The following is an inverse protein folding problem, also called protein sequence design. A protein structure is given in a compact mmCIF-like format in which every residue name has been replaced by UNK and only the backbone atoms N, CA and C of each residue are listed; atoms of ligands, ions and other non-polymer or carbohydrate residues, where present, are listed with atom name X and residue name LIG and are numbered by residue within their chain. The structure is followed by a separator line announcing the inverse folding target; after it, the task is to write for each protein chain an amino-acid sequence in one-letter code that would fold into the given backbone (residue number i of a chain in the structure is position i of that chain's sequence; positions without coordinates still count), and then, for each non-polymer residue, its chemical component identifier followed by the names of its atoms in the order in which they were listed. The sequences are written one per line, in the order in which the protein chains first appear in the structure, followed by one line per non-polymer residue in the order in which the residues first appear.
data_IF_551793416137
#
_entry.id   IF_551793416137
#
_cell.length_a   1.000
_cell.length_b   1.000
_cell.length_c   1.000
_cell.angle_alpha   90.00
_cell.angle_beta   90.00
_cell.angle_gamma   90.00
#
_symmetry.space_group_name_H-M   'P 1'
#
loop_
_entity.id
_entity.type
_entity.pdbx_description
1 polymer ?
#
# COMPACT_ATOMS: atom_id res chain seq x y z
N UNK A 1 36.07 -11.61 15.93
CA UNK A 1 36.00 -12.99 15.57
C UNK A 1 34.60 -13.81 16.16
N UNK A 2 33.58 -14.16 16.34
CA UNK A 2 33.13 -14.79 17.34
C UNK A 2 32.20 -16.08 16.26
N UNK A 3 32.84 -17.05 16.88
CA UNK A 3 32.55 -18.61 16.29
C UNK A 3 30.85 -18.88 15.96
N UNK A 4 30.82 -19.89 15.36
CA UNK A 4 29.64 -20.47 14.66
C UNK A 4 28.58 -20.29 15.90
N UNK A 5 27.46 -20.07 15.42
CA UNK A 5 26.08 -20.22 16.11
C UNK A 5 25.51 -21.98 16.08
N UNK A 6 26.29 -22.37 16.44
CA UNK A 6 26.03 -24.01 16.68
C UNK A 6 24.91 -24.77 17.49
N UNK A 7 24.08 -24.70 16.71
CA UNK A 7 22.49 -25.83 16.83
C UNK A 7 22.79 -26.55 18.15
N UNK A 8 21.59 -26.34 18.56
CA UNK A 8 21.07 -27.31 19.68
C UNK A 8 19.23 -26.71 19.29
N UNK A 9 19.25 -27.53 17.98
CA UNK A 9 16.89 -27.76 18.47
C UNK A 9 17.08 -28.87 17.89
N UNK A 10 16.21 -29.63 18.37
CA UNK A 10 15.08 -31.01 17.83
C UNK A 10 14.18 -29.97 18.16
N UNK A 11 13.35 -29.58 17.05
CA UNK A 11 12.34 -28.73 17.24
C UNK A 11 12.19 -27.07 16.49
N UNK A 12 11.50 -27.39 15.22
CA UNK A 12 10.58 -25.99 14.69
C UNK A 12 10.54 -24.92 15.03
N UNK A 13 12.18 -24.16 16.13
CA UNK A 13 11.94 -22.63 15.95
C UNK A 13 12.93 -21.56 14.79
N UNK A 14 12.49 -20.82 14.21
CA UNK A 14 12.89 -20.10 13.21
C UNK A 14 13.47 -18.61 13.65
N UNK A 15 14.72 -18.60 13.37
CA UNK A 15 15.57 -17.17 14.11
C UNK A 15 15.15 -16.15 14.24
N UNK A 16 15.67 -15.89 15.89
CA UNK A 16 14.75 -14.76 16.38
C UNK A 16 16.39 -13.80 16.82
N UNK A 17 15.99 -12.60 16.26
CA UNK A 17 17.03 -11.28 16.72
C UNK A 17 16.21 -10.30 17.38
N UNK A 18 16.44 -10.01 18.55
CA UNK A 18 15.63 -9.13 19.36
C UNK A 18 16.99 -8.17 20.24
N UNK A 19 16.32 -6.85 20.04
CA UNK A 19 17.09 -5.93 20.82
C UNK A 19 15.65 -4.97 21.58
N UNK A 20 16.13 -5.41 23.18
CA UNK A 20 15.32 -4.72 23.78
C UNK A 20 16.01 -4.13 24.85
N UNK A 21 14.76 -3.05 25.30
CA UNK A 21 15.69 -2.23 26.70
C UNK A 21 17.03 -1.64 26.59
N UNK A 22 17.62 -1.04 25.56
CA UNK A 22 19.06 -0.67 25.10
C UNK A 22 19.46 -1.26 24.94
N UNK A 23 19.26 -2.67 24.17
CA UNK A 23 20.30 -3.63 23.67
C UNK A 23 20.17 -3.49 22.48
N UNK A 24 22.36 -3.68 22.05
CA UNK A 24 22.87 -3.41 21.00
C UNK A 24 22.93 -4.80 20.37
N UNK A 25 22.42 -5.04 19.15
CA UNK A 25 22.77 -6.18 18.29
C UNK A 25 23.14 -5.93 17.00
N UNK A 26 24.81 -6.71 16.83
CA UNK A 26 25.98 -6.04 15.63
C UNK A 26 26.06 -7.51 14.56
N UNK A 27 25.23 -6.91 13.80
CA UNK A 27 25.50 -8.41 12.65
C UNK A 27 25.87 -7.31 11.23
N UNK A 28 26.56 -6.55 11.52
CA UNK A 28 27.48 -5.52 10.59
C UNK A 28 28.82 -6.70 9.26
N UNK A 29 28.88 -7.78 10.38
CA UNK A 29 29.78 -8.57 9.39
C UNK A 29 28.93 -9.57 8.95
N UNK A 30 27.59 -9.76 8.69
CA UNK A 30 26.49 -10.91 7.89
C UNK A 30 26.18 -9.92 6.41
N UNK A 31 26.44 -10.70 5.40
CA UNK A 31 25.76 -10.34 4.42
C UNK A 31 24.89 -10.85 3.79
N UNK A 32 24.50 -12.06 4.55
CA UNK A 32 23.11 -12.99 4.58
C UNK A 32 22.64 -13.05 5.48
N UNK A 33 20.90 -13.20 5.92
CA UNK A 33 20.55 -13.76 6.76
C UNK A 33 19.56 -15.43 6.15
N UNK A 34 20.00 -15.97 6.77
CA UNK A 34 19.50 -17.49 5.86
C UNK A 34 18.80 -18.05 7.00
N UNK A 35 16.97 -17.81 6.46
CA UNK A 35 16.41 -19.58 6.92
C UNK A 35 16.55 -20.77 6.65
N UNK A 36 16.65 -20.97 8.01
CA UNK A 36 17.24 -22.78 8.35
C UNK A 36 15.32 -23.63 8.81
N UNK A 37 14.14 -22.52 8.51
CA UNK A 37 13.27 -23.50 8.92
C UNK A 37 12.85 -24.40 7.99
N UNK A 38 12.45 -25.50 8.43
CA UNK A 38 11.81 -26.71 7.61
C UNK A 38 10.85 -26.34 6.99
N UNK A 39 10.47 -26.58 5.49
CA UNK A 39 9.55 -26.18 4.13
C UNK A 39 8.51 -26.63 5.36
N UNK A 40 7.97 -27.62 6.02
CA UNK A 40 7.04 -28.52 6.33
C UNK A 40 6.24 -27.46 7.45
N UNK A 41 7.44 -26.65 8.33
CA UNK A 41 6.78 -25.82 9.14
C UNK A 41 6.50 -24.22 9.36
N UNK A 42 7.08 -23.85 8.12
CA UNK A 42 6.93 -22.53 7.76
C UNK A 42 6.84 -21.11 8.41
N UNK A 43 8.52 -21.41 8.69
CA UNK A 43 8.76 -19.86 10.03
C UNK A 43 9.73 -18.87 8.78
N UNK A 44 9.39 -17.71 9.10
CA UNK A 44 10.23 -16.65 8.95
C UNK A 44 11.13 -16.12 9.99
N UNK A 45 12.30 -15.65 9.70
CA UNK A 45 13.26 -15.08 10.85
C UNK A 45 12.52 -14.06 11.63
N UNK A 46 12.82 -13.77 12.96
CA UNK A 46 12.20 -12.54 13.14
C UNK A 46 13.40 -11.63 13.73
N UNK A 47 13.40 -10.64 13.30
CA UNK A 47 14.39 -9.21 13.76
C UNK A 47 13.03 -8.10 14.62
N UNK A 48 13.67 -8.00 15.45
CA UNK A 48 12.76 -7.15 16.74
C UNK A 48 13.97 -5.70 17.49
N UNK A 49 13.50 -4.71 17.27
CA UNK A 49 14.31 -3.75 18.25
C UNK A 49 12.96 -2.78 19.08
N UNK A 50 12.97 -2.96 20.14
CA UNK A 50 11.53 -2.38 20.78
C UNK A 50 12.35 -1.69 21.95
N UNK A 51 11.64 -0.83 22.44
CA UNK A 51 12.37 -0.09 23.86
C UNK A 51 13.26 1.00 23.77
N UNK A 52 13.50 1.92 24.25
CA UNK A 52 14.17 3.26 24.02
C UNK A 52 15.90 2.62 23.56
N UNK A 53 16.57 3.50 22.76
CA UNK A 53 17.83 3.13 22.24
C UNK A 53 17.72 1.85 21.81
N UNK A 54 17.21 0.67 21.45
CA UNK A 54 17.69 -0.26 21.21
C UNK A 54 17.68 -1.03 19.73
N UNK A 55 19.40 -1.26 19.17
CA UNK A 55 19.83 -1.33 17.70
C UNK A 55 20.12 -2.39 17.08
N UNK A 56 19.62 -3.25 16.15
CA UNK A 56 20.23 -3.99 15.26
C UNK A 56 20.59 -3.55 13.84
N UNK A 57 21.73 -4.04 13.98
CA UNK A 57 23.04 -3.27 12.92
C UNK A 57 22.71 -4.28 11.66
N UNK A 58 22.06 -4.86 10.38
CA UNK A 58 21.87 -5.61 9.64
C UNK A 58 22.85 -5.05 8.41
N UNK A 59 23.35 -3.81 8.17
CA UNK A 59 23.85 -2.66 7.05
C UNK A 59 24.76 -2.88 6.07
N UNK A 60 24.95 -4.46 6.00
CA UNK A 60 25.41 -5.09 4.66
C UNK A 60 24.73 -6.44 4.53
N UNK A 61 23.40 -6.59 4.90
CA UNK A 61 22.39 -7.16 4.15
C UNK A 61 21.86 -6.23 2.91
N UNK A 62 21.85 -7.19 1.67
CA UNK A 62 21.49 -6.69 0.63
C UNK A 62 19.92 -7.13 0.49
N UNK A 63 19.85 -8.51 0.96
CA UNK A 63 18.42 -8.83 -0.11
C UNK A 63 17.96 -9.69 1.76
N UNK A 64 16.70 -9.67 1.97
CA UNK A 64 15.81 -10.10 2.85
C UNK A 64 15.13 -11.13 1.92
N UNK A 65 14.51 -12.15 2.76
CA UNK A 65 13.17 -12.77 2.35
C UNK A 65 12.66 -13.64 3.25
N UNK A 66 11.64 -13.89 3.56
CA UNK A 66 11.21 -14.47 5.09
C UNK A 66 11.41 -14.13 6.14
N UNK A 67 11.72 -12.70 6.53
CA UNK A 67 11.70 -12.27 7.71
C UNK A 67 10.64 -10.85 8.26
N UNK A 68 10.58 -11.05 9.37
CA UNK A 68 9.75 -10.09 9.97
C UNK A 68 10.33 -9.10 10.65
N UNK A 69 9.77 -8.08 10.72
CA UNK A 69 10.75 -6.61 11.34
C UNK A 69 9.61 -5.88 11.97
N UNK A 70 10.10 -5.70 13.31
CA UNK A 70 9.47 -4.88 13.93
C UNK A 70 10.33 -3.94 15.18
N UNK A 71 10.21 -2.26 14.20
CA UNK A 71 10.54 -1.16 15.43
C UNK A 71 9.72 -0.82 15.77
N UNK A 72 9.72 -0.33 17.12
CA UNK A 72 9.18 0.01 18.13
C UNK A 72 9.43 1.40 19.07
N UNK A 73 9.15 1.81 19.50
CA UNK A 73 9.46 3.03 20.60
C UNK A 73 10.69 3.85 19.77
N UNK A 74 11.84 4.34 20.39
CA UNK A 74 13.04 4.93 19.64
C UNK A 74 14.22 3.90 19.20
N UNK A 75 13.63 2.89 19.16
CA UNK A 75 14.37 1.58 18.32
C UNK A 75 14.86 1.73 16.90
N UNK A 76 16.44 1.37 16.45
CA UNK A 76 16.54 1.44 14.82
C UNK A 76 16.88 -0.06 14.97
N UNK A 77 16.83 -0.17 13.38
CA UNK A 77 17.33 -1.47 12.48
C UNK A 77 18.26 -0.96 11.28
N UNK A 78 19.59 -0.79 11.23
CA UNK A 78 20.05 -0.54 10.19
C UNK A 78 19.70 -1.25 8.82
N UNK A 79 19.02 -1.02 8.14
CA UNK A 79 19.21 -1.48 7.04
C UNK A 79 19.35 -0.76 5.57
N UNK A 80 20.70 0.05 5.76
CA UNK A 80 20.56 1.23 4.95
C UNK A 80 21.30 0.68 3.54
N UNK A 81 22.04 -1.27 3.34
CA UNK A 81 22.33 -1.49 2.33
C UNK A 81 20.75 -2.51 1.25
N UNK A 82 20.08 -2.23 2.10
CA UNK A 82 18.78 -3.37 1.63
C UNK A 82 18.20 -2.34 0.21
N UNK A 83 18.52 -3.65 -0.73
CA UNK A 83 17.96 -3.40 -1.97
C UNK A 83 16.47 -4.20 -2.34
N UNK A 84 16.48 -5.44 -1.60
CA UNK A 84 15.09 -6.24 -1.73
C UNK A 84 14.39 -6.64 -0.61
N UNK A 85 13.36 -6.34 -0.55
CA UNK A 85 12.84 -7.42 0.73
C UNK A 85 11.47 -8.32 0.25
N UNK A 86 11.43 -9.38 0.46
CA UNK A 86 10.33 -10.28 -0.09
C UNK A 86 9.94 -11.34 1.12
N UNK A 87 8.21 -11.34 0.85
CA UNK A 87 7.72 -12.87 1.78
C UNK A 87 8.11 -12.56 3.36
N UNK A 88 7.51 -11.33 3.78
CA UNK A 88 7.94 -10.54 5.23
C UNK A 88 6.92 -9.62 5.12
N UNK A 89 7.21 -9.49 6.67
CA UNK A 89 6.59 -7.38 7.17
C UNK A 89 7.80 -6.55 7.64
N UNK A 90 7.70 -5.75 7.17
CA UNK A 90 8.82 -4.51 8.08
C UNK A 90 7.55 -3.26 8.63
N UNK A 91 7.53 -3.87 9.94
CA UNK A 91 6.54 -2.75 10.41
C UNK A 91 6.97 -1.79 11.64
N UNK A 92 6.68 -0.41 11.59
CA UNK A 92 7.23 0.64 11.80
C UNK A 92 5.87 0.81 12.98
N UNK A 93 6.08 0.54 14.39
CA UNK A 93 4.96 1.20 14.83
C UNK A 93 5.58 1.45 16.03
N UNK A 94 5.98 3.16 15.78
CA UNK A 94 6.14 4.12 17.27
C UNK A 94 5.27 5.40 17.27
N UNK A 95 4.53 5.62 18.32
CA UNK A 95 4.29 6.77 18.78
C UNK A 95 5.29 7.96 19.06
N UNK A 96 6.48 7.74 19.21
CA UNK A 96 7.55 9.03 20.15
C UNK A 96 7.72 9.25 19.03
N UNK A 97 7.82 10.73 18.98
CA UNK A 97 8.70 11.95 18.28
C UNK A 97 9.96 12.03 18.07
N UNK A 98 10.16 10.72 18.58
CA UNK A 98 12.15 10.76 18.48
C UNK A 98 12.47 9.00 17.47
N UNK A 99 11.09 8.63 17.23
CA UNK A 99 11.46 7.39 16.76
C UNK A 99 12.23 7.85 15.28
N UNK A 100 13.40 6.53 15.04
CA UNK A 100 13.92 6.90 14.04
C UNK A 100 13.68 6.07 12.40
N UNK A 101 14.12 7.03 11.54
CA UNK A 101 14.05 6.69 9.92
C UNK A 101 14.45 4.99 9.83
N UNK A 102 13.70 4.67 8.93
CA UNK A 102 14.11 3.52 8.70
C UNK A 102 14.98 3.40 7.43
N UNK A 103 16.27 3.74 6.91
CA UNK A 103 17.16 4.03 6.29
C UNK A 103 16.94 2.52 5.15
N UNK A 104 17.10 2.49 3.61
CA UNK A 104 17.26 1.29 2.70
C UNK A 104 18.27 2.15 1.41
N UNK A 105 18.57 1.42 1.04
CA UNK A 105 20.09 1.11 -0.09
C UNK A 105 19.06 2.75 -0.98
N UNK A 106 19.07 2.94 -2.33
CA UNK A 106 19.16 3.99 -3.03
C UNK A 106 18.16 3.39 -3.54
N UNK A 107 17.99 2.29 -4.53
CA UNK A 107 16.89 1.66 -5.13
C UNK A 107 16.37 0.54 -3.88
N UNK A 108 15.43 0.50 -3.80
CA UNK A 108 14.88 -0.77 -2.63
C UNK A 108 13.59 -1.39 -3.42
N UNK A 109 13.86 -2.47 -3.51
CA UNK A 109 12.10 -3.13 -4.27
C UNK A 109 11.91 -4.23 -3.13
N UNK A 110 10.03 -3.64 -2.55
CA UNK A 110 9.36 -4.71 -2.32
C UNK A 110 8.45 -5.52 -2.97
N UNK A 111 8.87 -6.85 -2.78
CA UNK A 111 8.92 -7.96 -3.55
C UNK A 111 7.28 -8.62 -3.00
N UNK A 112 7.25 -9.79 -3.93
CA UNK A 112 5.91 -10.35 -3.53
C UNK A 112 5.77 -11.22 -2.20
N UNK A 113 4.75 -10.85 -1.66
CA UNK A 113 4.66 -11.14 -0.40
C UNK A 113 5.16 -10.20 0.82
N UNK A 114 5.51 -9.45 0.45
CA UNK A 114 6.30 -8.31 1.03
C UNK A 114 5.21 -7.37 1.49
N UNK A 115 5.43 -6.95 2.70
CA UNK A 115 4.82 -5.71 3.46
C UNK A 115 5.81 -4.93 4.05
N UNK A 116 5.34 -3.55 3.54
CA UNK A 116 5.96 -2.19 4.74
C UNK A 116 4.84 -1.75 5.33
N UNK A 117 4.68 -1.65 6.63
CA UNK A 117 3.29 -1.12 7.45
C UNK A 117 4.54 0.01 8.58
N UNK A 118 3.37 1.02 7.64
CA UNK A 118 4.06 2.65 9.10
C UNK A 118 3.19 3.24 9.79
N UNK A 119 2.64 2.29 11.08
CA UNK A 119 1.75 2.77 11.69
C UNK A 119 1.95 3.80 12.52
N UNK A 120 0.99 4.86 12.81
CA UNK A 120 1.00 5.70 13.60
C UNK A 120 2.37 6.64 14.10
N UNK A 121 3.79 6.78 13.45
CA UNK A 121 4.99 6.85 12.94
C UNK A 121 5.18 8.04 12.79
N UNK A 122 6.09 8.98 12.92
CA UNK A 122 7.04 10.26 12.83
C UNK A 122 8.07 10.05 11.74
N UNK A 123 8.64 8.40 12.15
CA UNK A 123 9.90 8.27 11.00
C UNK A 123 9.18 8.26 9.75
N UNK A 124 10.16 8.35 9.09
CA UNK A 124 9.99 7.92 7.51
C UNK A 124 10.54 6.50 7.29
N UNK A 125 10.19 6.31 5.96
CA UNK A 125 11.17 5.37 4.86
C UNK A 125 11.33 5.61 4.44
N UNK A 126 13.59 6.15 4.29
CA UNK A 126 14.57 7.17 3.73
C UNK A 126 14.66 6.37 2.93
N UNK A 127 14.78 6.45 1.61
CA UNK A 127 15.39 5.75 0.02
C UNK A 127 16.69 6.44 -0.12
N UNK A 128 17.58 5.22 0.07
CA UNK A 128 19.48 6.07 -0.08
C UNK A 128 19.69 7.21 0.91
N UNK A 129 20.58 8.19 0.81
CA UNK A 129 21.61 9.13 1.75
C UNK A 129 20.79 9.93 2.79
N UNK A 130 19.22 10.03 1.77
CA UNK A 130 18.21 10.75 2.59
C UNK A 130 18.86 12.30 2.33
N UNK A 131 18.99 12.86 2.04
CA UNK A 131 19.23 14.71 1.99
C UNK A 131 18.01 15.25 1.88
N UNK A 132 17.98 15.86 2.44
CA UNK A 132 16.11 16.57 2.57
C UNK A 132 16.13 17.71 1.65
N UNK A 133 16.83 17.40 0.16
CA UNK A 133 17.06 18.99 -0.72
C UNK A 133 16.31 18.90 -1.98
N UNK A 134 14.56 18.16 -1.84
CA UNK A 134 13.92 18.32 -3.19
C UNK A 134 14.37 18.11 -4.37
N UNK A 135 15.28 16.76 -4.67
CA UNK A 135 15.18 15.88 -5.23
C UNK A 135 15.30 14.40 -4.51
N UNK A 136 14.26 13.53 -5.20
CA UNK A 136 14.55 11.62 -4.48
C UNK A 136 15.68 11.64 -5.44
N UNK A 137 16.78 11.29 -4.65
CA UNK A 137 17.93 10.60 -4.49
C UNK A 137 17.82 9.06 -4.69
N UNK A 138 16.44 8.50 -4.44
CA UNK A 138 16.35 7.00 -3.93
C UNK A 138 14.66 6.73 -4.67
N UNK A 139 14.60 5.31 -4.99
CA UNK A 139 12.93 5.09 -5.18
C UNK A 139 13.01 3.91 -4.80
N UNK A 140 11.47 3.82 -3.93
CA UNK A 140 11.28 2.45 -3.74
C UNK A 140 9.67 1.94 -4.55
N UNK A 141 10.40 1.01 -5.16
CA UNK A 141 9.26 0.09 -5.97
C UNK A 141 8.53 -0.73 -5.32
N UNK A 142 6.84 -0.92 -4.75
CA UNK A 142 6.46 -1.86 -4.82
C UNK A 142 6.05 -2.46 -5.86
N UNK A 143 6.55 -3.81 -6.31
CA UNK A 143 6.67 -4.62 -7.47
C UNK A 143 5.35 -5.23 -7.03
N UNK A 144 5.02 -6.35 -8.01
CA UNK A 144 3.80 -7.18 -8.18
C UNK A 144 3.93 -8.13 -7.12
N UNK A 145 2.68 -7.76 -6.52
CA UNK A 145 2.30 -8.86 -5.41
C UNK A 145 3.36 -8.30 -4.07
N UNK A 146 3.85 -7.48 -3.82
CA UNK A 146 4.19 -6.33 -2.65
C UNK A 146 3.07 -5.76 -2.07
N UNK A 147 3.24 -4.98 -1.31
CA UNK A 147 2.51 -3.96 -0.32
C UNK A 147 2.78 -2.99 0.70
N UNK A 148 2.73 -1.27 0.28
CA UNK A 148 3.02 -0.72 1.27
C UNK A 148 1.65 0.19 1.90
N UNK A 149 1.82 0.19 3.19
CA UNK A 149 0.44 0.19 3.85
C UNK A 149 0.86 1.35 5.10
N UNK A 150 0.22 2.35 5.87
CA UNK A 150 0.02 3.11 6.48
C UNK A 150 0.19 4.51 6.72
N UNK A 151 0.17 5.43 7.68
CA UNK A 151 -0.06 6.44 7.78
C UNK A 151 1.11 7.92 7.92
N UNK A 152 2.62 7.03 7.71
CA UNK A 152 4.10 7.63 7.75
C UNK A 152 4.17 8.39 6.35
N UNK A 153 5.91 8.88 6.26
CA UNK A 153 6.08 9.23 5.57
C UNK A 153 7.24 8.18 4.60
N UNK A 154 7.59 8.21 3.10
CA UNK A 154 8.59 7.93 2.34
C UNK A 154 9.30 9.28 1.74
N UNK A 155 10.48 8.98 2.32
CA UNK A 155 11.57 10.34 1.37
C UNK A 155 12.52 9.79 0.15
N UNK A 156 11.71 9.84 -0.81
CA UNK A 156 12.29 9.15 -1.73
C UNK A 156 10.72 9.02 -2.93
N UNK A 157 11.45 8.53 -4.19
CA UNK A 157 10.08 8.26 -5.17
C UNK A 157 9.53 7.19 -4.51
N UNK A 158 8.27 7.46 -5.03
CA UNK A 158 7.35 5.88 -5.13
C UNK A 158 6.89 5.46 -6.47
N UNK A 159 7.28 4.06 -6.67
CA UNK A 159 6.81 3.44 -8.11
C UNK A 159 5.73 2.41 -7.52
N UNK A 160 4.32 2.04 -8.08
CA UNK A 160 3.70 1.43 -7.56
C UNK A 160 3.06 0.31 -8.64
N UNK A 161 3.77 -1.18 -9.04
CA UNK A 161 3.45 -1.75 -9.57
C UNK A 161 2.37 -2.84 -8.64
N UNK A 162 2.46 -2.99 -7.14
CA UNK A 162 1.24 -3.47 -6.27
C UNK A 162 0.60 -2.98 -5.88
N UNK A 163 0.37 -3.13 -4.75
CA UNK A 163 -0.53 -2.40 -3.74
C UNK A 163 -0.39 -1.49 -2.91
N UNK A 164 -0.53 -0.25 -2.59
CA UNK A 164 -0.34 0.79 -2.03
C UNK A 164 -1.96 1.71 -1.47
N UNK A 165 -1.90 1.48 0.07
CA UNK A 165 -3.09 1.85 0.44
C UNK A 165 -2.48 2.80 1.86
N UNK A 166 -2.57 3.86 1.71
CA UNK A 166 -2.31 5.02 2.80
C UNK A 166 -3.34 4.27 3.76
N UNK A 167 -3.05 3.98 5.07
CA UNK A 167 -4.06 3.88 6.36
C UNK A 167 -3.64 2.96 7.53
N UNK A 168 -4.06 3.19 8.62
CA UNK A 168 -4.35 2.47 9.71
C UNK A 168 -5.92 3.38 10.67
N UNK A 169 -6.90 2.53 9.39
CA UNK A 169 -7.67 3.96 8.73
C UNK A 169 -8.40 4.44 9.35
N UNK A 170 -8.68 5.80 9.08
CA UNK A 170 -8.51 6.48 8.07
C UNK A 170 -7.27 7.46 8.53
N UNK A 171 -6.20 7.61 7.42
CA UNK A 171 -4.88 8.11 7.70
C UNK A 171 -4.08 8.69 6.36
N UNK A 172 -2.99 9.61 6.74
CA UNK A 172 -2.41 9.63 5.55
C UNK A 172 -1.29 9.55 5.21
N UNK A 173 -1.06 9.11 4.17
CA UNK A 173 0.60 8.23 3.71
C UNK A 173 1.40 9.60 2.91
N UNK A 174 2.36 10.25 2.85
CA UNK A 174 3.23 11.21 2.88
C UNK A 174 4.18 10.68 1.59
N UNK A 175 4.64 11.33 0.58
CA UNK A 175 6.21 10.87 -0.15
C UNK A 175 6.50 12.26 -0.95
N UNK A 176 7.47 12.53 -0.09
CA UNK A 176 8.57 13.29 -0.26
C UNK A 176 9.48 13.01 -1.56
N UNK A 177 8.87 13.60 -2.98
CA UNK A 177 9.16 12.49 -3.79
C UNK A 177 8.06 12.61 -5.09
N UNK A 178 8.18 11.76 -5.87
CA UNK A 178 7.37 11.65 -7.03
C UNK A 178 6.60 10.04 -6.94
N UNK A 179 5.26 10.12 -7.41
CA UNK A 179 4.68 9.08 -7.73
C UNK A 179 4.41 8.30 -8.68
N UNK A 180 4.61 7.62 -9.42
CA UNK A 180 4.23 6.63 -10.05
C UNK A 180 3.18 5.59 -10.00
N UNK A 181 1.96 5.65 -10.35
CA UNK A 181 0.67 4.29 -10.03
C UNK A 181 1.06 3.51 -11.94
N UNK A 182 1.32 2.23 -11.80
CA UNK A 182 1.66 1.79 -13.46
C UNK A 182 0.04 0.38 -13.35
N UNK A 183 0.40 0.37 -14.33
CA UNK A 183 -1.21 -0.97 -14.93
C UNK A 183 -0.98 -2.10 -14.26
N UNK A 184 -1.63 -2.56 -13.60
CA UNK A 184 -1.70 -3.55 -12.69
C UNK A 184 -1.59 -3.50 -11.26
N UNK A 185 -1.06 -2.29 -10.83
CA UNK A 185 -0.79 -1.93 -9.56
C UNK A 185 -2.38 -1.20 -8.99
N UNK A 186 -2.59 -1.19 -7.59
CA UNK A 186 -3.87 -0.54 -7.08
C UNK A 186 -3.16 0.29 -6.07
N UNK A 187 -4.15 1.70 -5.89
CA UNK A 187 -4.18 2.42 -4.81
C UNK A 187 -5.41 2.22 -4.29
N UNK A 188 -5.45 1.73 -3.16
CA UNK A 188 -6.47 1.40 -2.08
C UNK A 188 -6.35 2.70 -1.28
N UNK A 189 -7.58 3.29 -1.30
CA UNK A 189 -8.48 4.33 -0.32
C UNK A 189 -9.77 4.04 0.35
N UNK A 190 -9.35 4.35 2.07
CA UNK A 190 -10.67 3.20 2.68
C UNK A 190 -11.58 4.96 3.19
N UNK A 191 -12.58 5.31 3.33
CA UNK A 191 -13.55 6.08 3.51
C UNK A 191 -14.57 5.34 4.77
N UNK A 192 -14.32 6.55 6.04
CA UNK A 192 -15.48 6.01 7.44
C UNK A 192 -15.71 7.32 7.24
N UNK A 193 -15.67 8.43 6.63
CA UNK A 193 -16.62 9.27 6.92
C UNK A 193 -16.34 10.61 5.75
N UNK A 194 -17.23 11.82 5.50
CA UNK A 194 -17.07 12.60 5.06
C UNK A 194 -15.85 13.18 4.85
N UNK A 195 -15.31 13.62 5.89
CA UNK A 195 -14.03 14.46 6.53
C UNK A 195 -13.06 13.24 6.86
N UNK A 196 -13.01 11.93 6.99
CA UNK A 196 -12.51 10.90 7.63
C UNK A 196 -12.11 9.72 6.26
N UNK A 197 -11.28 10.08 5.77
CA UNK A 197 -10.55 9.19 4.58
C UNK A 197 -8.95 9.22 4.29
N UNK A 198 -8.77 8.07 3.63
CA UNK A 198 -7.25 7.84 3.50
C UNK A 198 -6.97 8.83 2.15
N UNK A 199 -5.50 9.89 2.84
CA UNK A 199 -4.42 10.60 1.57
C UNK A 199 -4.08 10.33 1.58
N UNK A 200 -3.18 10.02 -0.10
CA UNK A 200 -1.58 9.88 -0.52
C UNK A 200 -1.83 11.29 -0.88
N UNK A 201 -0.24 12.50 0.01
CA UNK A 201 0.09 13.58 -0.50
C UNK A 201 1.63 13.33 -0.46
N UNK A 202 1.87 14.18 -2.02
CA UNK A 202 2.53 13.80 -2.68
C UNK A 202 3.51 14.96 -2.87
N UNK A 203 4.79 15.57 -2.23
CA UNK A 203 5.56 16.63 -2.46
C UNK A 203 6.16 16.83 -3.85
N UNK A 204 5.98 15.67 -4.47
CA UNK A 204 6.54 15.93 -6.17
C UNK A 204 4.95 15.58 -6.97
N UNK A 205 5.85 15.21 -8.54
CA UNK A 205 4.25 14.90 -9.44
C UNK A 205 3.68 13.35 -9.25
N UNK A 206 2.29 13.56 -9.28
CA UNK A 206 1.36 12.11 -9.29
C UNK A 206 1.16 11.92 -10.96
N UNK A 207 2.04 10.40 -11.49
CA UNK A 207 1.52 10.19 -12.80
C UNK A 207 0.85 9.03 -12.69
N UNK A 208 -0.04 9.22 -13.04
CA UNK A 208 -1.27 7.94 -13.14
C UNK A 208 -1.02 7.76 -14.54
N UNK A 209 -0.43 6.09 -14.57
CA UNK A 209 -0.11 5.74 -16.09
C UNK A 209 -0.97 4.21 -16.35
N UNK A 210 -1.77 3.94 -15.25
CA UNK A 210 -2.81 3.25 -15.27
C UNK A 210 -3.33 2.53 -14.33
N UNK A 211 -3.71 1.14 -13.89
CA UNK A 211 -4.32 0.57 -13.06
C UNK A 211 -5.20 0.63 -12.26
N UNK A 212 -5.47 0.29 -11.07
CA UNK A 212 -7.29 0.41 -10.58
C UNK A 212 -6.75 1.16 -9.16
N UNK A 213 -8.00 2.06 -8.97
CA UNK A 213 -7.98 2.38 -7.92
C UNK A 213 -9.58 2.09 -7.17
N UNK A 214 -9.24 1.17 -5.66
CA UNK A 214 -10.01 0.68 -5.40
C UNK A 214 -10.61 1.43 -4.21
N UNK A 215 -11.97 2.13 -3.57
CA UNK A 215 -12.46 2.30 -2.35
C UNK A 215 -13.39 1.36 -1.32
N UNK A 216 -12.45 1.37 -0.73
CA UNK A 216 -13.18 0.43 0.84
C UNK A 216 -13.88 1.51 1.55
N UNK A 217 -15.32 1.21 1.87
CA UNK A 217 -15.71 1.88 3.30
C UNK A 217 -16.21 1.52 3.96
N UNK A 218 -15.67 1.78 5.18
CA UNK A 218 -15.30 1.58 6.52
C UNK A 218 -16.06 1.37 7.68
N UNK A 219 -16.72 0.95 8.44
CA UNK A 219 -17.84 1.44 9.51
C UNK A 219 -19.19 1.17 9.24
N UNK A 220 -19.65 0.93 8.16
CA UNK A 220 -20.61 0.96 7.57
C UNK A 220 -21.25 2.00 7.10
N UNK A 221 -20.38 3.28 6.99
CA UNK A 221 -20.37 4.39 5.56
C UNK A 221 -21.10 4.34 4.45
N UNK A 222 -22.25 5.30 4.54
CA UNK A 222 -22.54 5.34 3.70
C UNK A 222 -22.88 6.56 2.87
N UNK A 223 -22.09 6.91 1.77
CA UNK A 223 -22.11 8.08 0.95
C UNK A 223 -23.19 8.73 0.60
N UNK A 224 -23.16 10.00 0.70
CA UNK A 224 -24.68 10.62 -0.18
C UNK A 224 -24.17 11.28 -1.17
N UNK A 225 -25.47 11.80 -1.86
CA UNK A 225 -24.77 12.24 -3.30
C UNK A 225 -24.67 13.74 -2.94
N UNK A 226 -23.66 13.91 -3.74
CA UNK A 226 -22.74 15.35 -3.40
C UNK A 226 -21.59 15.21 -2.45
N UNK A 227 -21.35 14.25 -1.87
CA UNK A 227 -20.12 13.95 -1.14
C UNK A 227 -18.97 14.12 -1.79
N UNK A 228 -17.98 14.55 -1.63
CA UNK A 228 -16.73 14.38 -2.41
C UNK A 228 -15.76 14.42 -1.40
N UNK A 229 -14.21 13.56 -1.83
CA UNK A 229 -13.61 12.70 -1.26
C UNK A 229 -11.73 13.13 -1.95
N UNK A 230 -10.97 14.17 -1.75
CA UNK A 230 -10.18 14.86 -2.30
C UNK A 230 -8.90 13.69 -1.47
N UNK A 231 -8.57 12.45 -2.04
CA UNK A 231 -8.00 11.34 -2.03
C UNK A 231 -6.35 11.44 -2.30
N UNK A 232 -6.40 12.45 -3.00
CA UNK A 232 -4.63 12.55 -3.79
C UNK A 232 -4.41 13.89 -3.95
N UNK A 233 -3.36 14.36 -3.16
CA UNK A 233 -2.62 15.75 -3.11
C UNK A 233 -1.46 15.27 -3.94
N UNK A 234 -0.82 16.37 -4.89
CA UNK A 234 0.62 16.45 -5.55
C UNK A 234 0.71 18.08 -5.65
N UNK A 235 1.83 18.48 -4.73
CA UNK A 235 2.14 19.72 -5.07
C UNK A 235 2.95 19.74 -6.45
N UNK A 236 3.74 18.96 -7.25
CA UNK A 236 4.13 18.97 -9.01
C UNK A 236 3.27 18.50 -9.73
N UNK A 237 1.77 18.56 -9.36
CA UNK A 237 0.61 18.10 -10.06
C UNK A 237 0.64 17.18 -10.74
N UNK A 238 -0.69 16.57 -10.89
CA UNK A 238 -1.72 15.02 -11.49
C UNK A 238 -1.53 15.13 -12.62
N UNK A 239 -1.23 14.24 -13.29
CA UNK A 239 -1.36 13.39 -15.02
C UNK A 239 -1.84 12.25 -15.13
N UNK A 240 -2.38 11.96 -16.06
CA UNK A 240 -2.81 10.43 -16.49
C UNK A 240 -4.09 10.36 -15.79
N UNK A 241 -4.11 9.03 -15.48
CA UNK A 241 -5.70 8.32 -15.10
C UNK A 241 -5.99 6.89 -15.07
N UNK A 242 -6.48 6.26 -14.15
CA UNK A 242 -6.54 5.04 -13.63
C UNK A 242 -7.58 3.90 -14.92
N UNK A 243 -6.79 2.87 -14.91
CA UNK A 243 -7.83 1.95 -15.80
C UNK A 243 -8.99 1.47 -15.38
N UNK A 244 -9.10 1.28 -13.86
CA UNK A 244 -10.31 0.94 -13.58
C UNK A 244 -10.49 1.75 -12.35
N UNK A 245 -11.89 1.60 -12.07
CA UNK A 245 -11.99 1.74 -10.48
C UNK A 245 -13.01 0.55 -10.09
N UNK A 246 -12.59 -0.09 -8.78
CA UNK A 246 -13.28 -0.83 -8.12
C UNK A 246 -13.84 -0.06 -6.81
N UNK A 247 -14.84 -0.36 -6.51
CA UNK A 247 -15.53 -0.73 -5.16
C UNK A 247 -16.36 -1.38 -4.43
N UNK A 248 -16.03 -1.81 -3.17
CA UNK A 248 -16.55 -2.81 -2.52
C UNK A 248 -18.21 -2.16 -1.82
N UNK A 249 -19.24 -2.34 -1.64
CA UNK A 249 -20.54 -2.01 -0.52
C UNK A 249 -20.80 -0.23 -1.09
N UNK A 250 -20.25 0.31 -2.84
CA UNK A 250 -20.56 1.75 -2.87
C UNK A 250 -21.99 1.95 -2.74
N UNK A 251 -23.13 1.10 -2.82
CA UNK A 251 -24.59 1.35 -2.76
C UNK A 251 -24.89 1.24 -3.87
N UNK A 252 -25.81 2.10 -4.00
CA UNK A 252 -26.05 2.64 -5.42
C UNK A 252 -26.23 3.95 -5.60
N UNK A 253 -24.70 4.38 -5.81
CA UNK A 253 -24.47 5.91 -6.61
C UNK A 253 -23.84 5.59 -7.18
N UNK A 254 -23.58 6.26 -8.29
CA UNK A 254 -22.50 6.36 -9.23
C UNK A 254 -21.48 7.25 -8.80
N UNK A 255 -20.49 6.67 -9.34
CA UNK A 255 -18.88 7.81 -9.01
C UNK A 255 -17.89 8.32 -9.86
N UNK A 256 -17.91 9.91 -10.06
CA UNK A 256 -17.15 10.40 -10.88
C UNK A 256 -15.91 11.05 -10.32
N UNK A 257 -14.93 11.24 -11.19
CA UNK A 257 -13.51 11.83 -10.52
C UNK A 257 -13.22 13.31 -11.27
N UNK A 258 -13.11 14.13 -10.20
CA UNK A 258 -12.54 15.23 -10.87
C UNK A 258 -11.08 15.20 -10.50
N UNK A 259 -10.54 15.32 -12.05
CA UNK A 259 -8.92 15.73 -11.85
C UNK A 259 -8.61 17.16 -11.74
N UNK A 260 -8.15 17.69 -10.80
CA UNK A 260 -7.59 18.66 -10.90
C UNK A 260 -5.92 19.13 -11.51
N UNK A 261 -5.57 20.49 -11.14
CA UNK A 261 -3.98 20.15 -11.45
C UNK A 261 -2.97 19.83 -10.65
N UNK A 262 -3.55 19.46 -8.94
CA UNK A 262 -2.52 19.32 -8.05
C UNK A 262 -3.41 18.31 -7.23
N UNK A 263 -4.89 17.76 -7.41
CA UNK A 263 -5.24 16.82 -6.91
C UNK A 263 -6.21 16.09 -7.73
N UNK A 264 -6.50 15.07 -7.09
CA UNK A 264 -7.89 13.85 -7.52
C UNK A 264 -8.72 13.65 -6.50
N UNK A 265 -10.07 13.67 -6.74
CA UNK A 265 -11.15 13.63 -5.79
C UNK A 265 -12.55 12.66 -6.86
N UNK A 266 -12.84 11.72 -5.59
CA UNK A 266 -13.82 11.08 -5.96
C UNK A 266 -15.28 11.78 -5.54
N UNK A 267 -16.36 11.85 -6.37
CA UNK A 267 -17.78 12.10 -6.15
C UNK A 267 -18.68 11.34 -6.38
N UNK A 268 -19.53 11.57 -5.04
CA UNK A 268 -20.71 10.88 -5.14
C UNK A 268 -22.08 11.17 -5.61
N UNK A 269 -22.45 10.46 -7.25
CA UNK A 269 -23.56 10.96 -7.56
C UNK A 269 -25.04 9.89 -7.79
N UNK A 270 -25.82 10.40 -8.22
CA UNK A 270 -27.20 9.40 -8.46
C UNK A 270 -27.09 8.58 -9.67
N UNK A 271 -27.14 7.59 -9.22
CA UNK A 271 -27.40 6.70 -10.28
C UNK A 271 -28.20 7.06 -11.02
N UNK A 272 -27.93 7.21 -12.60
CA UNK A 272 -28.61 7.91 -13.40
C UNK A 272 -29.47 6.47 -14.46
N UNK A 273 -30.15 5.46 -13.77
CA UNK A 273 -30.74 4.60 -14.63
C UNK A 273 -31.53 4.99 -16.06
N UNK A 274 -30.87 4.12 -16.68
CA UNK A 274 -31.37 5.05 -18.13
C UNK A 274 -32.59 3.96 -18.24
N UNK A 275 -33.93 4.63 -18.51
CA UNK A 275 -34.84 4.20 -18.79
C UNK A 275 -34.40 3.11 -19.32
N UNK A 276 -35.05 1.80 -19.62
CA UNK A 276 -35.55 1.10 -20.80
C UNK A 276 -36.39 1.64 -21.88
N UNK A 277 -35.65 2.16 -22.92
CA UNK A 277 -36.61 2.96 -24.34
C UNK A 277 -38.06 2.17 -23.76
N UNK A 278 -39.08 2.96 -23.68
CA UNK A 278 -40.08 1.97 -23.79
C UNK A 278 -40.72 1.38 -25.17
N UNK A 279 -39.72 1.09 -26.07
CA UNK A 279 -39.92 0.17 -27.12
C UNK A 279 -40.05 -1.31 -26.99
N UNK A 280 -39.70 -1.69 -25.95
CA UNK A 280 -39.63 -3.45 -25.56
C UNK A 280 -41.40 -3.56 -25.82
N UNK A 281 -42.50 -2.79 -25.24
CA UNK A 281 -43.76 -2.60 -25.48
C UNK A 281 -44.23 -3.20 -26.87
N UNK A 282 -43.42 -1.91 -27.60
CA UNK A 282 -43.67 -1.55 -29.17
C UNK A 282 -43.52 -3.16 -29.52
N UNK A 283 -42.65 -4.20 -29.49
CA UNK A 283 -42.49 -5.17 -30.71
C UNK A 283 -43.65 -6.60 -29.88
N UNK A 284 -43.94 -6.17 -28.38
CA UNK A 284 -44.69 -7.31 -27.93
C UNK A 284 -46.08 -7.25 -28.81
N UNK A 285 -46.59 -5.96 -28.78
CA UNK A 285 -48.08 -6.07 -29.44
C UNK A 285 -48.01 -5.96 -30.66
N UNK A 286 -46.89 -6.09 -31.79
CA UNK A 286 -47.16 -6.23 -33.08
C UNK A 286 -47.01 -7.48 -33.36
N UNK A 287 -46.04 -8.65 -32.63
CA UNK A 287 -45.94 -9.97 -32.54
C UNK A 287 -47.40 -11.03 -32.48
N UNK A 288 -48.42 -10.34 -30.77
CA UNK A 288 -49.55 -10.55 -30.96
C UNK A 288 -50.34 -10.49 -31.90
N UNK A 289 -50.77 -9.29 -32.79
CA UNK A 289 -51.40 -9.23 -33.65
C UNK A 289 -51.24 -10.01 -34.97
N UNK A 290 -50.11 -10.09 -35.21
CA UNK A 290 -49.61 -11.48 -36.23
C UNK A 290 -50.35 -12.10 -36.28
N UNK A 291 -50.08 -12.98 -35.16
CA UNK A 291 -50.20 -14.38 -34.83
C UNK A 291 -51.96 -14.42 -34.83
N UNK A 292 -52.81 -13.04 -34.09
CA UNK A 292 -54.05 -13.18 -34.17
C UNK A 292 -54.90 -13.40 -35.90
N UNK A 293 -54.06 -12.54 -36.48
CA UNK A 293 -54.56 -12.48 -37.82
C UNK A 293 -53.97 -13.63 -38.55
N UNK A 294 -53.19 -14.67 -38.49
CA UNK A 294 -53.16 -15.84 -39.05
C UNK A 294 -53.76 -16.87 -39.04
N UNK A 295 -54.31 -17.05 -36.90
CA UNK A 295 -56.15 -18.07 -37.13
C UNK A 295 -57.30 -17.61 -37.73
N UNK A 296 -57.27 -15.87 -38.50
CA UNK A 296 -58.68 -15.69 -39.13
C UNK A 296 -58.85 -16.24 -40.38
N UNK A 297 -57.89 -16.48 -41.18
CA UNK A 297 -57.57 -16.96 -42.36
C UNK A 297 -57.48 -18.44 -42.76
N UNK A 298 -57.60 -19.55 -42.19
CA UNK A 298 -58.11 -21.07 -41.88
C UNK A 298 -59.23 -21.68 -41.53
N UNK A 299 -60.13 -20.65 -41.69
CA UNK A 299 -61.41 -21.00 -41.32
C UNK A 299 -62.38 -20.82 -41.96
#
# INVERSE_FOLDING_TARGET
MIETVRRNYVGTAALRIIASDGGKVDLSGLTQLKDYSDARVGGKISVSATGEDSLVDLSKIKQLKKTDITIEDTAGIDLGSLESFNDGTIRMASTDTEARDLHVADTFSLGSGATIEVAGSTAAVVVGPGTPSGAADGSLTVTSGGSLFGTGSIVGDLVNYGLVGPGNSPGTLIIDGDYEQLAGSTLLIEIAGESVFDTLDIGGQASILGGTLEISFLDGYLPKEGDTFEFLLADGGVSGSFDSFLCDNCGALDFSFDYGSNYMKLIAGSSTTVPLPGGIWLFGSALGLALALRRRLAS
#
